data_IF_245344364039
#
_entry.id   IF_245344364039
#
_cell.length_a   1.000
_cell.length_b   1.000
_cell.length_c   1.000
_cell.angle_alpha   90.00
_cell.angle_beta   90.00
_cell.angle_gamma   90.00
#
_symmetry.space_group_name_H-M   'P 1'
#
loop_
_entity.id
_entity.type
_entity.pdbx_description
1 polymer ?
#
# COMPACT_ATOMS: atom_id res chain seq x y z
N UNK A 1 0.41 -26.54 -25.95
CA UNK A 1 1.38 -25.53 -26.23
C UNK A 1 0.62 -25.30 -27.79
N UNK A 2 0.77 -26.28 -28.45
CA UNK A 2 -0.01 -26.17 -29.72
C UNK A 2 -1.15 -25.24 -30.42
N UNK A 3 -2.11 -25.88 -28.85
CA UNK A 3 -3.69 -24.96 -28.95
C UNK A 3 -3.34 -23.54 -29.26
N UNK A 4 -2.54 -22.91 -28.39
CA UNK A 4 -2.48 -21.44 -28.27
C UNK A 4 -2.03 -20.70 -29.95
N UNK A 5 -1.14 -21.98 -30.18
CA UNK A 5 -0.30 -21.72 -31.56
C UNK A 5 -0.86 -21.55 -32.48
N UNK A 6 -1.74 -22.82 -32.84
CA UNK A 6 -3.16 -22.66 -33.85
C UNK A 6 -3.88 -21.79 -33.72
N UNK A 7 -4.74 -21.16 -32.50
CA UNK A 7 -5.72 -20.24 -32.52
C UNK A 7 -5.23 -18.94 -32.81
N UNK A 8 -3.70 -18.35 -32.36
CA UNK A 8 -2.95 -17.21 -32.37
C UNK A 8 -2.26 -17.10 -33.74
N UNK A 9 -2.18 -18.47 -34.54
CA UNK A 9 -1.55 -18.18 -36.04
C UNK A 9 -2.96 -17.34 -36.94
N UNK A 10 -4.09 -17.14 -36.78
CA UNK A 10 -5.20 -16.28 -37.41
C UNK A 10 -4.68 -14.87 -37.58
N UNK A 11 -4.35 -14.52 -36.14
CA UNK A 11 -3.89 -13.21 -35.70
C UNK A 11 -2.53 -12.71 -36.71
N UNK A 12 -2.30 -12.16 -37.50
CA UNK A 12 -0.78 -11.83 -38.07
C UNK A 12 0.13 -10.54 -37.54
N UNK A 13 -1.03 -9.76 -36.55
CA UNK A 13 -0.21 -8.97 -35.59
C UNK A 13 0.26 -9.92 -34.42
N UNK A 14 0.07 -10.73 -34.11
CA UNK A 14 -0.01 -11.49 -32.84
C UNK A 14 1.53 -12.23 -32.97
N UNK A 15 2.25 -12.27 -32.04
CA UNK A 15 3.38 -13.45 -32.41
C UNK A 15 3.90 -13.87 -30.61
N UNK A 16 4.07 -15.01 -30.88
CA UNK A 16 3.97 -16.04 -29.63
C UNK A 16 6.17 -16.49 -29.62
N UNK A 17 6.59 -16.08 -28.54
CA UNK A 17 7.65 -16.06 -28.07
C UNK A 17 7.90 -17.20 -26.57
N UNK A 18 8.74 -17.98 -26.66
CA UNK A 18 8.98 -18.76 -25.51
C UNK A 18 10.15 -18.48 -25.01
N UNK A 19 10.19 -18.75 -23.70
CA UNK A 19 11.78 -18.85 -22.35
C UNK A 19 11.83 -20.46 -22.66
N UNK A 20 13.74 -20.59 -22.60
CA UNK A 20 13.59 -22.21 -22.52
C UNK A 20 13.26 -22.42 -21.29
N UNK A 21 13.12 -21.89 -20.15
CA UNK A 21 12.92 -22.32 -18.63
C UNK A 21 12.40 -21.19 -17.97
N UNK A 22 11.80 -21.31 -16.55
CA UNK A 22 11.34 -20.14 -16.17
C UNK A 22 11.78 -18.77 -15.45
N UNK A 23 11.76 -17.92 -16.50
CA UNK A 23 12.48 -16.86 -16.31
C UNK A 23 12.30 -15.70 -15.13
N UNK A 24 10.66 -15.94 -15.02
CA UNK A 24 9.40 -14.59 -14.14
C UNK A 24 9.31 -13.51 -14.93
N UNK A 25 8.40 -12.99 -14.15
CA UNK A 25 7.98 -11.49 -15.01
C UNK A 25 8.67 -10.56 -15.42
N UNK A 26 9.99 -9.91 -14.87
CA UNK A 26 10.74 -9.39 -14.86
C UNK A 26 12.04 -9.50 -16.07
N UNK A 27 12.54 -10.61 -16.43
CA UNK A 27 12.90 -11.17 -16.95
C UNK A 27 12.31 -11.61 -18.61
N UNK A 28 11.24 -12.07 -18.53
CA UNK A 28 10.00 -12.14 -19.57
C UNK A 28 9.59 -11.01 -20.51
N UNK A 29 9.63 -10.03 -19.77
CA UNK A 29 9.18 -8.64 -20.57
C UNK A 29 10.58 -8.15 -20.91
N UNK A 30 12.49 -8.04 -20.34
CA UNK A 30 13.02 -8.44 -21.01
C UNK A 30 13.19 -8.75 -22.55
N UNK A 31 13.12 -9.72 -22.49
CA UNK A 31 12.75 -10.87 -23.62
C UNK A 31 12.06 -10.22 -24.38
N UNK A 32 10.32 -9.77 -23.97
CA UNK A 32 10.03 -9.51 -25.12
C UNK A 32 10.34 -7.67 -25.62
N UNK A 33 10.58 -7.05 -24.46
CA UNK A 33 11.41 -5.38 -25.16
C UNK A 33 12.69 -5.72 -25.65
N UNK A 34 13.74 -6.86 -25.76
CA UNK A 34 14.64 -6.97 -26.46
C UNK A 34 14.49 -7.46 -28.43
N UNK A 35 13.60 -8.14 -28.04
CA UNK A 35 12.64 -8.50 -29.56
C UNK A 35 11.60 -7.81 -30.13
N UNK A 36 11.36 -6.54 -29.35
CA UNK A 36 10.34 -5.55 -29.78
C UNK A 36 10.88 -4.91 -31.02
N UNK A 37 9.73 -3.96 -32.23
CA UNK A 37 10.52 -3.56 -32.97
C UNK A 37 9.65 -1.68 -33.03
N UNK A 38 8.37 -1.81 -32.31
CA UNK A 38 8.03 -0.65 -32.31
C UNK A 38 8.91 0.79 -31.44
N UNK A 39 8.65 2.21 -31.89
CA UNK A 39 9.22 2.89 -31.08
C UNK A 39 8.83 2.96 -29.66
N UNK A 40 7.19 2.60 -29.23
CA UNK A 40 7.42 2.84 -28.25
C UNK A 40 6.72 1.23 -27.56
N UNK A 41 7.75 0.92 -26.43
CA UNK A 41 7.02 -0.34 -26.01
C UNK A 41 5.68 -0.26 -24.76
N UNK A 42 4.88 -0.71 -24.98
CA UNK A 42 3.97 -0.73 -23.98
C UNK A 42 3.55 -2.62 -23.15
N UNK A 43 3.71 -2.40 -22.06
CA UNK A 43 3.65 -3.81 -21.53
C UNK A 43 1.70 -3.79 -20.99
N UNK A 44 1.65 -4.47 -20.90
CA UNK A 44 0.16 -5.31 -20.14
C UNK A 44 0.23 -6.83 -19.37
N UNK A 45 0.05 -6.86 -18.21
CA UNK A 45 -0.50 -8.01 -17.73
C UNK A 45 -1.48 -9.18 -18.75
N UNK A 46 -2.01 -10.26 -18.99
CA UNK A 46 -2.26 -11.62 -19.69
C UNK A 46 -3.70 -11.33 -19.23
N UNK A 47 -4.07 -10.59 -18.19
CA UNK A 47 -5.52 -10.42 -18.16
C UNK A 47 -5.84 -8.94 -17.83
N UNK A 48 -5.60 -8.54 -18.86
CA UNK A 48 -5.86 -6.94 -19.09
C UNK A 48 -7.52 -6.91 -19.80
N UNK A 49 -8.22 -6.38 -20.04
CA UNK A 49 -9.33 -5.56 -21.23
C UNK A 49 -8.65 -3.90 -21.13
N UNK A 50 -8.38 -3.67 -22.46
CA UNK A 50 -7.79 -1.77 -22.69
C UNK A 50 -9.26 -1.38 -23.54
N UNK A 51 -9.76 -0.38 -22.64
CA UNK A 51 -10.74 0.24 -22.55
C UNK A 51 -10.69 1.30 -24.06
N UNK A 52 -11.77 1.59 -24.51
CA UNK A 52 -12.19 3.06 -25.40
C UNK A 52 -10.79 3.87 -25.92
N UNK A 53 -10.47 3.71 -26.56
CA UNK A 53 -9.05 5.23 -27.05
C UNK A 53 -7.61 5.05 -26.25
N UNK A 54 -7.32 3.99 -25.79
CA UNK A 54 -6.69 3.58 -24.33
C UNK A 54 -5.22 4.26 -24.74
N UNK A 55 -5.03 3.97 -25.92
CA UNK A 55 -3.78 4.06 -26.62
C UNK A 55 -2.76 4.92 -27.35
N UNK A 56 -3.68 5.79 -28.15
CA UNK A 56 -3.38 7.22 -28.23
C UNK A 56 -2.87 8.22 -27.31
N UNK A 57 -3.67 8.62 -25.91
CA UNK A 57 -3.42 9.25 -24.95
C UNK A 57 -1.69 9.12 -24.79
N UNK A 58 -1.77 7.92 -24.47
CA UNK A 58 -0.74 7.65 -23.77
C UNK A 58 0.73 7.64 -24.56
N UNK A 59 0.53 7.40 -26.17
CA UNK A 59 1.38 7.57 -27.19
C UNK A 59 1.85 9.02 -27.42
N UNK A 60 0.83 10.08 -27.11
CA UNK A 60 0.60 11.47 -26.98
C UNK A 60 1.89 12.05 -26.12
N UNK A 61 1.81 11.71 -24.95
CA UNK A 61 2.63 11.84 -23.73
C UNK A 61 4.19 11.88 -24.30
N UNK A 62 4.39 10.63 -24.79
CA UNK A 62 5.82 9.85 -25.14
C UNK A 62 5.91 10.53 -25.89
N UNK A 63 5.20 11.06 -27.26
CA UNK A 63 5.62 12.12 -28.54
C UNK A 63 5.94 13.60 -27.97
N UNK A 64 5.28 14.29 -27.06
CA UNK A 64 5.85 15.26 -26.47
C UNK A 64 7.29 14.95 -25.49
N UNK A 65 7.41 14.16 -24.98
CA UNK A 65 8.77 13.68 -24.17
C UNK A 65 8.57 12.61 -24.09
N UNK A 66 10.16 12.02 -24.60
CA UNK A 66 10.21 10.53 -25.21
C UNK A 66 10.83 10.27 -24.08
N UNK A 67 11.31 11.18 -22.51
CA UNK A 67 12.07 10.38 -21.50
C UNK A 67 10.85 10.29 -20.85
N UNK A 68 9.79 10.20 -20.87
CA UNK A 68 8.51 10.57 -20.20
C UNK A 68 7.83 8.75 -20.23
N UNK A 69 7.94 7.82 -19.13
CA UNK A 69 6.60 7.08 -19.00
C UNK A 69 5.33 7.27 -19.05
N UNK A 70 4.50 6.49 -19.30
CA UNK A 70 3.35 6.88 -19.15
C UNK A 70 2.22 5.13 -18.50
N UNK A 71 1.30 5.29 -17.38
CA UNK A 71 0.46 4.34 -17.12
C UNK A 71 -0.67 5.00 -17.11
N UNK A 72 -1.55 3.86 -17.93
CA UNK A 72 -3.36 3.58 -17.88
C UNK A 72 -3.98 4.23 -16.10
N UNK A 73 -5.19 4.85 -16.51
CA UNK A 73 -5.85 4.20 -14.98
C UNK A 73 -6.18 2.64 -15.14
N UNK A 74 -5.97 2.23 -13.94
CA UNK A 74 -5.97 0.39 -13.95
C UNK A 74 -7.37 0.03 -13.30
N UNK A 75 -8.25 -0.21 -13.97
CA UNK A 75 -9.29 -0.34 -14.03
C UNK A 75 -9.45 -2.10 -12.68
N UNK A 76 -10.59 -2.30 -12.23
CA UNK A 76 -10.75 -3.30 -11.41
C UNK A 76 -11.49 -4.21 -12.35
N UNK A 77 -11.37 -5.78 -12.36
CA UNK A 77 -12.14 -6.69 -13.16
C UNK A 77 -11.94 -7.41 -11.89
N UNK A 78 -13.62 -7.82 -11.63
CA UNK A 78 -13.66 -7.77 -10.46
C UNK A 78 -13.31 -10.24 -10.58
N UNK A 79 -12.63 -10.36 -9.69
CA UNK A 79 -12.08 -11.87 -9.90
C UNK A 79 -13.72 -12.78 -9.58
N UNK A 80 -14.77 -13.18 -9.41
CA UNK A 80 -15.51 -13.84 -9.06
C UNK A 80 -17.18 -13.70 -10.29
N UNK A 81 -17.39 -12.04 -10.46
CA UNK A 81 -18.05 -11.82 -11.14
C UNK A 81 -17.87 -10.56 -12.51
N UNK A 82 -16.44 -10.46 -12.35
CA UNK A 82 -16.26 -10.26 -13.74
C UNK A 82 -16.35 -8.40 -14.30
N UNK A 83 -17.10 -7.75 -13.13
CA UNK A 83 -17.42 -6.65 -13.47
C UNK A 83 -16.19 -5.49 -13.13
N UNK A 84 -16.77 -4.48 -13.98
CA UNK A 84 -15.84 -3.16 -14.47
C UNK A 84 -15.81 -2.39 -13.78
N UNK A 85 -15.02 -2.18 -12.94
CA UNK A 85 -15.27 -0.63 -12.37
C UNK A 85 -14.04 -0.26 -11.69
N UNK A 86 -13.81 1.05 -11.76
CA UNK A 86 -13.26 2.18 -11.33
C UNK A 86 -12.43 1.35 -9.81
N UNK A 87 -10.86 2.04 -9.50
CA UNK A 87 -10.83 1.89 -7.75
C UNK A 87 -11.16 2.73 -7.38
N UNK A 88 -11.07 2.06 -5.98
CA UNK A 88 -11.79 2.95 -4.96
C UNK A 88 -10.75 4.75 -4.88
N UNK A 89 -11.04 5.45 -4.91
CA UNK A 89 -10.36 6.79 -4.84
C UNK A 89 -10.05 6.99 -6.27
N UNK A 90 -10.00 6.71 -7.67
CA UNK A 90 -9.96 6.61 -8.94
C UNK A 90 -8.72 7.09 -9.24
N UNK A 91 -8.24 8.62 -9.37
CA UNK A 91 -7.18 8.88 -10.22
C UNK A 91 -6.46 9.05 -8.79
N UNK A 92 -5.62 8.55 -8.48
CA UNK A 92 -4.31 8.86 -7.11
C UNK A 92 -2.96 8.67 -7.78
N UNK A 93 -2.07 9.10 -6.86
CA UNK A 93 -0.91 8.74 -6.60
C UNK A 93 -0.11 7.73 -6.01
N UNK A 94 0.29 6.70 -7.04
CA UNK A 94 1.44 5.69 -6.44
C UNK A 94 2.08 5.99 -5.55
N UNK A 95 2.32 5.04 -4.39
CA UNK A 95 3.37 5.53 -3.47
C UNK A 95 3.84 3.98 -3.10
N UNK A 96 4.41 3.92 -1.33
CA UNK A 96 4.82 2.34 -1.05
C UNK A 96 4.67 3.21 0.38
N UNK A 97 4.75 2.11 1.48
CA UNK A 97 4.60 1.97 2.66
C UNK A 97 6.58 1.68 2.82
N UNK A 98 6.97 1.50 4.18
CA UNK A 98 8.51 1.05 4.45
C UNK A 98 8.46 -0.27 4.71
N UNK A 99 7.51 -0.94 4.38
CA UNK A 99 7.85 -2.73 4.03
C UNK A 99 7.73 -2.41 2.57
N UNK A 100 7.85 -1.67 1.98
CA UNK A 100 7.72 -1.68 0.15
C UNK A 100 6.57 -2.49 -0.55
N UNK A 101 5.38 -2.45 0.03
CA UNK A 101 3.81 -2.41 -0.55
C UNK A 101 3.55 -1.38 -1.22
N UNK A 102 3.04 -1.38 -2.35
CA UNK A 102 2.38 -0.63 -3.07
C UNK A 102 1.38 0.13 -2.62
N UNK A 103 1.26 1.15 -2.43
CA UNK A 103 0.05 2.17 -2.04
C UNK A 103 -0.42 3.09 -2.97
N UNK A 104 -1.68 3.50 -2.94
CA UNK A 104 -2.27 4.72 -3.31
C UNK A 104 -2.87 6.01 -2.23
N UNK A 105 -2.49 6.88 -2.49
CA UNK A 105 -2.53 7.90 -1.78
C UNK A 105 -3.15 9.22 -3.16
N UNK A 106 -3.80 10.06 -2.19
CA UNK A 106 -4.60 11.07 -3.09
C UNK A 106 -3.59 11.96 -3.52
N UNK A 107 -4.63 12.88 -4.63
CA UNK A 107 -3.40 13.94 -5.38
C UNK A 107 -3.67 14.92 -4.17
N UNK A 108 -2.66 15.71 -3.83
CA UNK A 108 -2.69 16.85 -3.33
C UNK A 108 -3.24 17.76 -3.94
N UNK A 109 -4.26 18.81 -3.38
CA UNK A 109 -4.71 20.11 -3.71
C UNK A 109 -4.00 20.77 -4.73
N UNK A 110 -2.68 20.89 -4.54
CA UNK A 110 -1.60 21.74 -5.11
C UNK A 110 -0.98 21.14 -6.18
N UNK A 111 -1.11 19.84 -6.75
CA UNK A 111 -0.77 19.47 -7.54
C UNK A 111 -1.70 18.58 -8.60
N UNK A 112 -3.37 19.14 -8.01
CA UNK A 112 -4.46 19.03 -8.85
C UNK A 112 -4.41 20.23 -10.05
N UNK A 113 -4.31 19.24 -11.29
CA UNK A 113 -4.80 20.03 -12.63
C UNK A 113 -5.73 20.61 -12.77
N UNK A 114 -6.42 21.48 -13.53
CA UNK A 114 -7.45 22.68 -13.62
C UNK A 114 -8.60 21.28 -14.70
N UNK A 115 -7.96 20.65 -14.71
CA UNK A 115 -8.78 19.73 -16.00
C UNK A 115 -8.28 18.68 -15.30
N UNK A 116 -8.94 17.89 -14.46
CA UNK A 116 -9.05 16.29 -14.47
C UNK A 116 -8.92 15.09 -14.89
N UNK A 117 -9.26 15.66 -16.15
CA UNK A 117 -8.81 14.65 -16.88
C UNK A 117 -7.40 14.79 -17.71
N UNK A 118 -6.67 15.88 -17.15
CA UNK A 118 -5.46 15.97 -17.97
C UNK A 118 -4.05 14.58 -17.00
N UNK A 119 -2.97 14.13 -17.58
CA UNK A 119 -2.23 13.77 -17.42
C UNK A 119 -1.42 14.41 -16.06
N UNK A 120 -1.38 13.36 -14.56
CA UNK A 120 -0.29 14.12 -13.83
C UNK A 120 0.64 12.64 -13.35
N UNK A 121 1.27 13.56 -12.47
CA UNK A 121 2.78 13.00 -11.76
C UNK A 121 2.29 12.10 -10.91
N UNK A 122 3.05 10.71 -11.17
CA UNK A 122 2.98 9.68 -10.28
C UNK A 122 4.38 9.00 -9.49
N UNK A 123 4.34 9.30 -8.47
CA UNK A 123 6.05 8.81 -7.81
C UNK A 123 6.29 7.17 -8.58
N UNK A 124 5.57 6.46 -8.03
CA UNK A 124 5.53 4.88 -8.53
C UNK A 124 4.47 4.56 -9.12
N UNK A 125 4.77 3.77 -10.44
CA UNK A 125 4.12 2.87 -11.21
C UNK A 125 3.11 1.76 -10.25
N UNK A 126 2.45 1.45 -10.46
CA UNK A 126 1.62 -0.15 -9.90
C UNK A 126 2.74 -1.50 -10.80
N UNK A 127 3.06 -1.02 -12.19
CA UNK A 127 3.94 -2.15 -12.66
C UNK A 127 3.67 -2.53 -13.70
N UNK A 128 2.41 -3.24 -13.86
CA UNK A 128 1.66 -4.34 -14.66
C UNK A 128 1.15 -3.39 -16.19
N UNK A 129 1.16 -2.44 -16.69
CA UNK A 129 0.58 -1.52 -17.21
C UNK A 129 0.93 0.28 -17.54
N UNK A 130 2.34 -0.10 -18.40
CA UNK A 130 2.78 1.20 -18.69
C UNK A 130 3.19 1.17 -20.25
N UNK A 131 3.52 2.18 -20.72
CA UNK A 131 4.69 2.68 -21.87
C UNK A 131 5.48 3.54 -22.02
N UNK A 132 6.47 2.92 -23.12
CA UNK A 132 7.73 4.06 -22.41
C UNK A 132 8.35 4.01 -24.05
N UNK A 133 9.01 5.22 -24.16
CA UNK A 133 9.85 4.53 -25.47
C UNK A 133 11.13 3.72 -25.38
N UNK A 134 11.23 2.84 -26.52
CA UNK A 134 12.17 2.05 -26.61
C UNK A 134 13.52 1.78 -26.03
N UNK A 135 13.81 3.61 -26.83
CA UNK A 135 15.02 3.35 -26.57
C UNK A 135 15.45 3.96 -25.31
N UNK A 136 14.88 4.85 -24.47
CA UNK A 136 15.23 5.26 -23.67
C UNK A 136 14.76 4.39 -22.49
N UNK A 137 13.62 3.23 -22.25
CA UNK A 137 13.63 1.97 -21.83
C UNK A 137 15.18 1.50 -22.04
N UNK A 138 16.21 1.81 -23.04
CA UNK A 138 17.17 0.30 -22.85
C UNK A 138 18.47 1.53 -22.59
N UNK A 139 17.94 3.03 -22.48
CA UNK A 139 18.74 4.13 -21.83
C UNK A 139 19.26 3.82 -20.70
N UNK A 140 18.47 3.73 -20.18
CA UNK A 140 17.41 3.84 -18.26
C UNK A 140 18.31 1.96 -18.02
N UNK A 141 18.81 1.07 -19.55
CA UNK A 141 19.30 -0.51 -19.10
C UNK A 141 17.57 -1.72 -18.71
N UNK A 142 16.73 -1.03 -18.91
CA UNK A 142 15.60 -2.13 -18.35
C UNK A 142 15.57 -2.07 -17.14
N UNK A 143 15.31 -3.23 -17.22
CA UNK A 143 15.12 -4.03 -15.57
C UNK A 143 16.33 -4.69 -15.07
N UNK A 144 16.62 -4.22 -13.70
CA UNK A 144 17.86 -5.26 -13.37
C UNK A 144 17.48 -6.81 -13.33
N UNK A 145 18.46 -7.29 -14.44
CA UNK A 145 17.83 -8.81 -14.52
C UNK A 145 18.36 -10.27 -13.56
N UNK A 146 18.83 -9.04 -12.18
CA UNK A 146 19.11 -10.05 -10.83
C UNK A 146 17.63 -10.35 -10.17
N UNK A 147 16.38 -9.44 -10.44
CA UNK A 147 15.02 -9.53 -10.40
C UNK A 147 14.71 -10.72 -10.45
N UNK A 148 14.29 -11.57 -9.84
CA UNK A 148 13.25 -12.90 -9.60
C UNK A 148 12.03 -12.80 -9.91
N UNK A 149 11.22 -13.96 -10.20
CA UNK A 149 9.74 -14.34 -10.41
C UNK A 149 8.55 -12.82 -9.92
N UNK A 150 8.73 -12.22 -9.31
CA UNK A 150 7.88 -11.53 -8.99
C UNK A 150 8.15 -10.22 -8.32
N UNK A 151 7.85 -8.58 -8.66
CA UNK A 151 8.20 -7.80 -7.51
C UNK A 151 9.33 -6.93 -7.41
N UNK A 152 9.51 -5.48 -7.00
CA UNK A 152 10.73 -5.02 -7.14
C UNK A 152 11.07 -3.90 -8.17
N UNK A 153 10.49 -5.06 -9.16
CA UNK A 153 10.67 -3.98 -10.85
C UNK A 153 9.64 -2.62 -10.92
N UNK A 154 8.61 -2.34 -10.66
CA UNK A 154 8.17 -1.57 -10.50
C UNK A 154 8.55 -0.36 -9.60
N UNK A 155 9.43 -0.18 -8.28
CA UNK A 155 10.32 0.57 -7.57
C UNK A 155 11.49 0.77 -8.50
N UNK A 156 12.23 -0.10 -9.13
CA UNK A 156 13.33 0.17 -9.77
C UNK A 156 13.15 1.12 -11.47
N UNK A 157 12.23 0.86 -11.50
CA UNK A 157 11.97 1.70 -13.00
C UNK A 157 11.55 3.10 -12.52
N UNK A 158 10.55 3.39 -11.65
CA UNK A 158 10.09 4.27 -10.60
C UNK A 158 11.08 5.06 -10.46
N UNK A 159 11.94 4.94 -9.88
CA UNK A 159 13.02 5.61 -8.93
C UNK A 159 14.03 6.03 -10.20
N UNK A 160 14.18 5.18 -11.16
CA UNK A 160 15.42 5.12 -12.63
C UNK A 160 14.51 6.28 -13.33
N UNK A 161 13.07 6.31 -13.61
CA UNK A 161 12.87 7.48 -14.57
C UNK A 161 12.82 8.87 -13.87
N UNK A 162 12.67 9.06 -12.82
CA UNK A 162 12.55 10.09 -11.87
C UNK A 162 14.11 10.88 -11.64
N UNK A 163 15.04 9.71 -11.20
CA UNK A 163 16.29 10.31 -10.15
C UNK A 163 17.10 10.25 -12.36
N UNK A 164 16.71 9.89 -12.95
CA UNK A 164 17.79 9.89 -13.96
C UNK A 164 16.97 11.00 -15.07
N UNK A 165 16.54 11.54 -15.14
CA UNK A 165 15.82 12.56 -15.50
C UNK A 165 14.97 12.78 -16.64
N UNK A 166 13.83 11.76 -16.45
CA UNK A 166 12.73 11.42 -17.12
C UNK A 166 11.71 12.13 -15.98
N UNK A 167 10.59 11.56 -16.65
CA UNK A 167 9.04 11.52 -15.48
C UNK A 167 8.17 10.56 -16.05
N UNK A 168 7.18 10.35 -14.74
CA UNK A 168 6.54 9.76 -14.48
C UNK A 168 4.61 9.87 -14.63
N UNK A 169 4.09 9.74 -15.86
CA UNK A 169 2.48 10.09 -15.72
C UNK A 169 1.29 9.19 -15.57
N UNK A 170 0.28 9.23 -14.86
CA UNK A 170 -0.99 8.21 -14.59
C UNK A 170 -1.70 9.17 -16.06
N UNK A 171 -2.16 9.20 -16.60
CA UNK A 171 -3.13 9.19 -18.11
C UNK A 171 -4.51 8.81 -17.68
N UNK A 172 -5.14 9.85 -17.14
CA UNK A 172 -6.75 9.71 -16.52
C UNK A 172 -7.55 9.16 -18.38
N UNK A 173 -7.40 9.63 -19.40
CA UNK A 173 -7.97 9.25 -20.58
C UNK A 173 -7.71 7.58 -21.66
N UNK A 174 -6.66 7.23 -20.83
CA UNK A 174 -6.59 6.23 -20.84
C UNK A 174 -6.68 5.29 -19.54
N UNK A 175 -7.58 3.99 -19.99
CA UNK A 175 -8.06 3.49 -19.28
C UNK A 175 -8.24 1.62 -19.65
N UNK A 176 -7.34 1.05 -18.47
CA UNK A 176 -7.42 -0.62 -18.88
C UNK A 176 -7.58 -1.24 -17.78
N UNK A 177 -9.10 -2.34 -17.64
CA UNK A 177 -9.38 -3.25 -16.68
C UNK A 177 -8.03 -4.14 -16.26
N UNK A 178 -8.18 -4.63 -15.27
CA UNK A 178 -7.37 -5.86 -14.70
C UNK A 178 -7.70 -6.51 -13.53
N UNK A 179 -7.60 -8.15 -14.15
CA UNK A 179 -7.98 -8.89 -12.85
C UNK A 179 -7.02 -9.16 -11.77
N UNK A 180 -7.69 -8.26 -10.63
CA UNK A 180 -7.23 -8.40 -9.17
C UNK A 180 -7.10 -9.86 -8.38
N UNK A 181 -5.92 -10.87 -8.38
CA UNK A 181 -6.82 -12.19 -7.94
C UNK A 181 -6.66 -12.74 -6.70
N UNK A 182 -7.87 -13.27 -6.05
CA UNK A 182 -7.91 -13.76 -4.99
C UNK A 182 -6.93 -14.49 -4.17
N UNK A 183 -5.51 -15.16 -5.02
CA UNK A 183 -4.71 -15.56 -4.31
C UNK A 183 -3.53 -15.81 -5.46
N UNK A 184 -2.58 -15.56 -5.46
CA UNK A 184 -1.32 -16.56 -6.29
C UNK A 184 -1.18 -17.51 -6.72
N UNK A 185 -1.68 -18.17 -7.79
CA UNK A 185 -1.88 -19.43 -8.59
C UNK A 185 -0.54 -20.33 -8.95
N UNK A 186 0.22 -19.46 -8.97
CA UNK A 186 1.27 -20.43 -9.53
C UNK A 186 2.69 -20.61 -8.72
N UNK A 187 3.55 -22.09 -8.27
CA UNK A 187 4.44 -21.92 -7.94
C UNK A 187 5.80 -20.87 -7.95
N UNK A 188 5.96 -20.39 -7.26
CA UNK A 188 6.99 -19.69 -6.97
C UNK A 188 8.77 -20.91 -6.77
N UNK A 189 9.70 -20.98 -7.70
CA UNK A 189 10.76 -21.87 -7.44
C UNK A 189 11.28 -21.58 -5.74
N UNK A 190 11.75 -23.10 -5.06
CA UNK A 190 12.22 -22.73 -3.97
C UNK A 190 13.88 -21.63 -4.05
N UNK A 191 13.62 -21.09 -3.08
CA UNK A 191 15.00 -20.17 -2.89
C UNK A 191 14.88 -18.62 -3.57
N UNK A 192 13.49 -18.51 -4.02
CA UNK A 192 13.50 -17.31 -4.71
C UNK A 192 12.28 -16.24 -3.54
N UNK A 193 12.83 -15.02 -3.28
CA UNK A 193 12.55 -13.99 -2.42
C UNK A 193 12.15 -12.80 -2.85
N UNK A 194 11.10 -12.31 -2.33
CA UNK A 194 10.71 -10.72 -3.10
C UNK A 194 11.40 -9.94 -1.59
N UNK A 195 12.29 -10.42 -0.68
CA UNK A 195 12.45 -10.16 0.27
C UNK A 195 14.22 -9.45 -0.57
N UNK A 196 14.93 -10.41 -1.68
CA UNK A 196 16.24 -10.34 -1.94
C UNK A 196 16.23 -9.32 -3.29
N UNK A 197 14.75 -9.21 -4.07
CA UNK A 197 14.45 -8.43 -5.31
C UNK A 197 14.22 -6.80 -4.39
N UNK A 198 13.80 -6.64 -3.53
CA UNK A 198 13.24 -5.22 -2.24
C UNK A 198 14.34 -4.78 -2.13
N UNK A 199 15.54 -5.91 -1.77
CA UNK A 199 16.76 -5.15 -1.30
C UNK A 199 17.88 -4.90 -2.21
N UNK A 200 18.16 -5.61 -3.23
CA UNK A 200 18.73 -5.17 -4.63
C UNK A 200 17.81 -3.86 -5.20
N UNK A 201 16.66 -3.29 -5.30
CA UNK A 201 16.41 -2.04 -5.67
C UNK A 201 16.80 -0.70 -4.21
N UNK A 202 16.79 -1.31 -2.88
CA UNK A 202 16.93 -0.55 -1.98
C UNK A 202 18.22 -0.27 -1.69
N UNK A 203 19.19 -1.34 -1.79
CA UNK A 203 20.99 -0.69 -1.50
C UNK A 203 21.55 -0.20 -3.46
N UNK A 204 20.74 -0.26 -4.29
CA UNK A 204 21.08 0.05 -5.61
C UNK A 204 20.33 1.86 -5.18
N UNK A 205 19.32 1.94 -5.22
CA UNK A 205 18.36 3.21 -5.14
C UNK A 205 18.03 4.05 -4.31
N UNK A 206 17.77 3.55 -2.99
CA UNK A 206 17.71 4.10 -1.95
C UNK A 206 18.33 4.88 -1.07
N UNK A 207 19.77 4.87 -1.07
CA UNK A 207 20.78 5.41 -0.27
C UNK A 207 20.53 5.39 1.40
N UNK A 208 20.51 6.30 1.95
CA UNK A 208 20.09 6.37 3.56
C UNK A 208 18.91 5.38 3.90
N UNK A 209 17.62 5.71 2.74
CA UNK A 209 16.31 5.22 3.23
C UNK A 209 15.89 4.02 3.23
N UNK A 210 16.79 3.43 2.51
CA UNK A 210 16.63 1.54 2.86
C UNK A 210 16.82 1.17 4.43
N UNK A 211 17.75 2.05 4.77
CA UNK A 211 17.62 1.77 6.57
C UNK A 211 15.89 1.26 7.17
N UNK A 212 15.22 2.83 6.51
CA UNK A 212 13.90 2.22 6.96
C UNK A 212 13.21 1.15 6.57
N UNK A 213 13.55 0.72 6.09
CA UNK A 213 12.65 -0.78 5.21
C UNK A 213 13.75 -1.66 6.39
N UNK A 214 14.94 -1.65 6.81
CA UNK A 214 15.91 -2.93 7.71
C UNK A 214 14.94 -2.58 9.07
N UNK A 215 14.85 -0.76 9.40
CA UNK A 215 13.89 -1.19 10.34
C UNK A 215 13.07 -2.22 10.95
N UNK A 216 12.15 -2.21 9.89
CA UNK A 216 10.78 -2.77 9.97
C UNK A 216 11.22 -4.25 9.13
N UNK A 217 11.90 -4.88 8.66
CA UNK A 217 12.48 -5.80 8.20
C UNK A 217 13.90 -6.58 8.82
N UNK A 218 13.69 -6.64 9.93
CA UNK A 218 15.51 -6.72 9.89
C UNK A 218 16.24 -8.01 9.18
N UNK A 219 15.49 -8.73 9.13
CA UNK A 219 16.09 -9.78 8.38
C UNK A 219 16.73 -9.64 7.08
N UNK A 220 16.46 -8.55 6.54
CA UNK A 220 16.92 -8.19 5.39
C UNK A 220 18.13 -7.42 5.63
N UNK A 221 19.13 -7.47 6.29
CA UNK A 221 20.40 -6.74 6.64
C UNK A 221 20.93 -7.71 6.41
N UNK A 222 20.91 -8.73 6.91
CA UNK A 222 22.01 -10.10 6.40
C UNK A 222 21.40 -10.91 5.35
N UNK A 223 20.53 -10.59 4.80
CA UNK A 223 19.83 -10.98 3.27
C UNK A 223 21.38 -10.92 2.19
N UNK A 224 21.70 -11.63 1.53
CA UNK A 224 22.54 -11.38 0.21
C UNK A 224 21.25 -10.64 -0.76
N UNK A 225 22.52 -9.63 -1.21
CA UNK A 225 21.36 -9.27 -2.50
C UNK A 225 21.90 -9.80 -3.91
N UNK A 226 22.88 -11.09 -3.90
CA UNK A 226 24.41 -11.09 -4.75
C UNK A 226 24.81 -9.79 -5.66
N UNK A 227 25.38 -9.97 -6.51
CA UNK A 227 26.14 -9.33 -7.18
C UNK A 227 25.34 -7.82 -7.94
N UNK A 228 25.22 -6.45 -7.29
CA UNK A 228 24.95 -5.45 -7.63
C UNK A 228 25.69 -4.54 -8.26
N UNK A 229 26.88 -4.74 -8.50
CA UNK A 229 28.17 -3.77 -9.02
C UNK A 229 27.81 -3.06 -10.59
N UNK A 230 26.92 -3.97 -11.18
CA UNK A 230 26.75 -3.68 -12.68
C UNK A 230 25.59 -2.10 -12.45
N UNK A 231 24.03 -2.70 -11.38
CA UNK A 231 23.32 -1.91 -11.45
C UNK A 231 23.48 -0.39 -10.93
N UNK A 232 24.80 -0.47 -9.74
CA UNK A 232 25.26 0.48 -9.21
C UNK A 232 26.28 1.19 -10.05
N UNK A 233 27.08 0.94 -11.02
CA UNK A 233 28.06 1.62 -11.95
C UNK A 233 26.87 1.82 -12.95
N UNK A 234 25.71 1.80 -13.17
CA UNK A 234 24.69 1.78 -13.94
C UNK A 234 24.06 3.32 -13.72
N UNK A 235 23.96 3.33 -12.45
CA UNK A 235 23.54 4.62 -11.33
C UNK A 235 24.18 5.37 -11.62
N UNK A 236 25.76 5.52 -11.53
CA UNK A 236 26.37 6.42 -11.73
C UNK A 236 26.80 7.07 -12.90
N UNK A 237 26.80 6.29 -14.22
CA UNK A 237 27.12 6.70 -15.45
C UNK A 237 25.71 7.32 -16.09
N UNK A 238 24.60 7.20 -15.57
CA UNK A 238 23.25 7.93 -15.96
C UNK A 238 23.55 9.39 -15.08
N UNK A 239 23.94 9.54 -14.42
CA UNK A 239 24.29 10.68 -12.98
C UNK A 239 23.33 11.31 -12.70
N UNK A 240 22.12 9.95 -12.27
CA UNK A 240 21.13 10.36 -11.45
C UNK A 240 21.08 11.25 -9.98
N UNK A 241 19.83 11.98 -10.02
CA UNK A 241 19.97 12.01 -8.42
C UNK A 241 19.79 11.40 -7.60
N UNK A 242 20.27 11.90 -6.35
CA UNK A 242 19.98 11.04 -4.92
C UNK A 242 18.55 11.01 -4.57
N UNK A 243 18.38 9.65 -3.59
CA UNK A 243 17.07 9.26 -3.30
C UNK A 243 16.05 10.40 -2.37
N UNK A 244 16.90 11.17 -1.96
CA UNK A 244 16.97 12.11 -0.59
C UNK A 244 16.12 13.48 -2.24
N UNK A 245 16.61 13.78 -3.06
CA UNK A 245 16.13 14.46 -3.70
C UNK A 245 14.44 13.86 -4.43
N UNK A 246 14.04 12.81 -4.80
CA UNK A 246 13.38 12.12 -5.62
C UNK A 246 12.33 12.27 -4.03
N UNK A 247 12.57 11.90 -2.94
CA UNK A 247 11.46 12.37 -1.28
C UNK A 247 11.09 13.44 -1.58
N UNK A 248 12.08 14.07 -1.36
CA UNK A 248 11.82 15.54 -1.28
C UNK A 248 11.03 16.62 -2.56
N UNK A 249 11.72 16.17 -3.98
CA UNK A 249 10.88 16.87 -4.79
C UNK A 249 9.70 15.97 -5.29
N UNK A 250 9.59 14.91 -5.63
CA UNK A 250 8.37 13.62 -6.13
C UNK A 250 7.86 13.29 -5.30
N UNK A 251 8.08 12.22 -4.41
CA UNK A 251 7.13 11.78 -3.31
C UNK A 251 7.41 12.66 -2.05
N UNK A 252 7.44 13.57 -2.43
CA UNK A 252 7.24 14.74 -1.16
C UNK A 252 5.72 14.39 0.02
N UNK A 253 4.79 13.96 -0.50
CA UNK A 253 3.74 13.67 0.20
C UNK A 253 3.29 12.30 0.56
N UNK A 254 4.38 11.28 -0.04
CA UNK A 254 4.69 9.96 0.69
C UNK A 254 4.46 9.54 2.45
N UNK A 255 5.86 10.80 2.54
CA UNK A 255 5.69 10.66 4.53
C UNK A 255 4.38 11.28 5.25
N UNK A 256 4.00 11.81 4.79
CA UNK A 256 1.84 12.43 5.02
C UNK A 256 1.58 11.34 5.40
N UNK A 257 1.36 10.42 4.91
CA UNK A 257 0.80 8.86 4.71
C UNK A 257 1.71 7.54 5.52
N UNK A 258 2.76 8.04 4.98
CA UNK A 258 3.63 6.48 5.38
C UNK A 258 4.99 7.16 6.21
N UNK A 259 4.95 8.07 7.10
CA UNK A 259 6.38 8.48 7.84
C UNK A 259 7.62 7.60 7.88
N UNK A 260 8.32 7.75 7.47
CA UNK A 260 10.16 6.65 7.41
C UNK A 260 10.51 6.57 9.33
N UNK A 261 9.79 7.44 9.60
CA UNK A 261 9.79 7.21 11.56
C UNK A 261 8.43 8.13 12.33
N UNK A 262 7.87 6.83 12.59
CA UNK A 262 6.34 7.05 12.90
C UNK A 262 6.34 7.46 14.17
N UNK A 263 5.33 8.59 14.33
CA UNK A 263 5.67 9.75 15.69
C UNK A 263 4.88 8.41 16.88
N UNK A 264 4.96 8.96 17.97
CA UNK A 264 4.55 7.76 19.19
C UNK A 264 3.46 7.99 19.20
N UNK A 265 2.34 7.03 19.97
CA UNK A 265 1.25 6.91 19.87
C UNK A 265 0.84 7.86 21.06
N UNK A 266 -1.07 7.72 20.79
CA UNK A 266 -1.35 8.49 22.20
C UNK A 266 -1.01 7.60 23.43
N UNK A 267 -1.51 6.37 23.44
CA UNK A 267 -1.99 5.15 24.19
C UNK A 267 -1.91 3.91 23.74
N UNK A 268 -1.57 2.97 24.68
CA UNK A 268 -1.53 1.42 24.58
C UNK A 268 -1.21 1.02 25.66
N UNK A 269 -1.56 -0.39 25.42
CA UNK A 269 -1.63 -2.08 26.36
C UNK A 269 -3.22 -2.10 26.53
N UNK A 270 -3.76 -2.46 27.55
CA UNK A 270 -5.12 -3.31 27.76
C UNK A 270 -6.09 -2.29 27.39
N UNK A 271 -7.06 -2.20 27.14
CA UNK A 271 -8.40 -0.80 27.48
C UNK A 271 -9.47 -1.38 27.99
N UNK A 272 -9.38 -0.77 29.56
CA UNK A 272 -10.42 -1.32 30.50
C UNK A 272 -11.66 -0.70 30.82
N UNK A 273 -12.79 -1.25 31.03
CA UNK A 273 -13.50 -0.56 31.63
C UNK A 273 -14.07 -0.61 32.65
N UNK A 274 -14.63 1.13 33.24
CA UNK A 274 -14.71 1.05 34.53
C UNK A 274 -15.83 0.83 35.48
N UNK A 275 -17.31 0.98 34.49
CA UNK A 275 -18.01 -0.68 35.08
C UNK A 275 -18.04 -1.28 35.09
N UNK A 276 -17.92 -2.26 33.70
CA UNK A 276 -17.59 -3.97 33.75
C UNK A 276 -16.71 -4.41 34.94
N UNK A 277 -15.26 -3.19 34.66
CA UNK A 277 -14.24 -3.81 35.46
C UNK A 277 -13.42 -5.37 34.37
N UNK A 278 -13.71 -5.28 32.96
CA UNK A 278 -13.64 -6.50 31.97
C UNK A 278 -12.45 -5.42 30.90
N UNK A 279 -11.99 -5.82 29.77
CA UNK A 279 -11.01 -5.53 28.71
C UNK A 279 -11.43 -5.84 27.30
N UNK A 280 -11.71 -5.41 26.79
CA UNK A 280 -11.54 -5.03 25.38
C UNK A 280 -10.71 -6.25 25.28
N UNK A 281 -11.51 -7.22 24.17
CA UNK A 281 -10.96 -8.56 23.33
C UNK A 281 -11.28 -8.70 21.77
N UNK A 282 -10.86 -8.61 21.12
CA UNK A 282 -10.66 -8.88 19.88
C UNK A 282 -11.01 -10.56 19.48
N UNK A 283 -10.06 -11.25 20.36
CA UNK A 283 -9.95 -12.45 20.12
C UNK A 283 -9.04 -13.19 19.04
N UNK A 284 -8.18 -12.49 17.49
CA UNK A 284 -7.43 -12.04 16.61
C UNK A 284 -8.55 -12.21 15.95
N UNK A 285 -9.89 -11.68 15.91
CA UNK A 285 -10.27 -11.38 15.05
C UNK A 285 -10.01 -10.74 13.76
N UNK A 286 -10.56 -11.21 12.39
CA UNK A 286 -10.58 -10.46 11.20
C UNK A 286 -11.03 -8.89 11.12
N UNK A 287 -11.18 -8.93 9.47
CA UNK A 287 -12.57 -8.11 9.09
C UNK A 287 -13.77 -8.58 9.22
N UNK A 288 -14.72 -7.35 9.89
CA UNK A 288 -15.92 -8.23 10.45
C UNK A 288 -16.06 -7.61 11.79
N UNK A 289 -14.91 -8.85 12.25
CA UNK A 289 -15.05 -9.43 13.86
C UNK A 289 -15.44 -7.53 14.67
N UNK A 290 -17.09 -7.96 15.74
CA UNK A 290 -17.17 -7.14 16.45
C UNK A 290 -16.31 -7.42 18.12
N UNK A 291 -15.83 -6.38 18.64
CA UNK A 291 -15.36 -6.48 20.07
C UNK A 291 -16.11 -6.17 20.90
N UNK A 292 -15.55 -7.31 21.73
CA UNK A 292 -16.38 -7.57 23.23
C UNK A 292 -15.58 -7.34 24.29
N UNK A 293 -16.66 -7.53 25.68
CA UNK A 293 -15.38 -7.47 26.76
C UNK A 293 -14.93 -8.85 27.05
N UNK A 294 -14.08 -9.10 27.59
CA UNK A 294 -13.57 -10.34 28.49
C UNK A 294 -12.85 -9.79 29.75
N UNK A 295 -12.76 -11.20 30.82
CA UNK A 295 -11.63 -11.05 31.70
C UNK A 295 -10.45 -10.88 31.62
N UNK A 296 -10.13 -9.26 31.85
CA UNK A 296 -8.91 -9.00 31.92
C UNK A 296 -7.43 -9.81 32.25
N UNK A 297 -6.85 -10.69 31.14
CA UNK A 297 -5.79 -10.99 31.30
C UNK A 297 -4.91 -11.26 31.93
N UNK A 298 -4.54 -9.73 32.28
CA UNK A 298 -3.70 -9.84 33.90
C UNK A 298 -4.34 -9.66 35.22
N UNK A 299 -5.49 -9.90 35.21
CA UNK A 299 -6.25 -10.52 36.11
C UNK A 299 -6.72 -11.87 36.78
N UNK A 300 -5.91 -12.39 35.92
CA UNK A 300 -6.36 -14.44 36.51
C UNK A 300 -6.55 -15.14 35.41
N UNK A 301 -7.32 -14.57 34.04
CA UNK A 301 -7.57 -15.43 32.65
C UNK A 301 -6.10 -16.33 32.24
N UNK A 302 -6.10 -17.57 32.33
CA UNK A 302 -5.34 -18.55 31.27
C UNK A 302 -4.78 -17.53 29.83
N UNK A 303 -3.26 -17.69 30.51
CA UNK A 303 -3.04 -16.93 28.87
C UNK A 303 -3.11 -18.35 27.93
N UNK A 304 -4.48 -18.07 27.10
CA UNK A 304 -4.53 -18.76 25.79
C UNK A 304 -4.50 -17.75 24.90
N UNK A 305 -4.04 -18.76 23.90
CA UNK A 305 -3.71 -18.06 22.34
C UNK A 305 -5.20 -17.29 22.05
N UNK A 306 -5.81 -17.62 22.84
CA UNK A 306 -7.68 -16.96 21.90
C UNK A 306 -7.83 -15.67 22.70
N UNK A 307 -6.62 -14.85 23.68
CA UNK A 307 -7.10 -13.70 24.02
C UNK A 307 -6.33 -12.58 23.13
N UNK A 308 -7.01 -11.45 22.85
CA UNK A 308 -6.38 -10.24 22.31
C UNK A 308 -6.74 -8.81 22.72
N UNK A 309 -6.12 -8.47 23.79
CA UNK A 309 -6.31 -7.86 24.73
C UNK A 309 -5.39 -6.51 24.92
N UNK A 310 -4.54 -6.09 23.60
CA UNK A 310 -3.44 -5.28 23.56
C UNK A 310 -3.83 -4.21 22.39
N UNK A 311 -4.10 -3.28 22.76
CA UNK A 311 -4.46 -2.28 21.32
C UNK A 311 -3.55 -1.08 21.83
N UNK A 312 -3.14 -0.12 20.54
CA UNK A 312 -2.41 1.07 20.30
C UNK A 312 -3.70 1.95 20.02
N UNK A 313 -3.63 2.74 20.20
CA UNK A 313 -4.35 4.00 19.90
C UNK A 313 -2.62 5.38 19.03
N UNK A 314 -2.91 5.04 17.56
CA UNK A 314 -1.71 5.42 17.20
C UNK A 314 -1.98 6.81 16.80
N UNK A 315 -0.51 7.11 15.81
CA UNK A 315 -0.45 8.41 15.47
C UNK A 315 -1.30 9.13 14.83
N UNK A 316 -2.31 7.84 13.70
CA UNK A 316 -3.19 8.03 12.77
C UNK A 316 -4.60 8.46 13.67
N UNK A 317 -5.01 8.38 14.72
CA UNK A 317 -5.77 8.40 15.42
C UNK A 317 -6.60 7.42 15.65
N UNK A 318 -5.89 6.47 15.08
CA UNK A 318 -6.88 5.00 14.60
C UNK A 318 -6.49 4.05 16.57
N UNK A 319 -7.20 3.49 16.38
CA UNK A 319 -7.09 2.14 17.81
C UNK A 319 -7.18 0.98 16.73
N UNK A 320 -6.00 0.05 17.64
CA UNK A 320 -5.53 -0.95 16.51
C UNK A 320 -4.99 -2.46 17.38
N UNK A 321 -5.07 -3.34 17.50
CA UNK A 321 -4.68 -4.66 18.21
C UNK A 321 -3.17 -4.62 17.91
N UNK A 322 -2.61 -4.90 19.39
CA UNK A 322 -1.19 -4.83 19.23
C UNK A 322 -0.46 -4.07 19.92
N UNK A 323 0.64 -4.33 20.07
CA UNK A 323 2.14 -3.22 20.65
C UNK A 323 1.93 -2.21 19.36
N UNK A 324 2.62 -0.86 19.92
CA UNK A 324 2.80 0.27 19.17
C UNK A 324 3.60 -0.62 17.98
N UNK A 325 5.12 -1.19 18.66
CA UNK A 325 5.83 -1.83 16.97
C UNK A 325 5.25 -2.82 16.10
N UNK A 326 4.14 -3.33 16.48
CA UNK A 326 3.76 -4.47 16.19
C UNK A 326 2.27 -4.65 15.81
N UNK A 327 1.66 -3.43 15.86
CA UNK A 327 0.60 -2.88 15.38
C UNK A 327 -0.19 -4.31 13.74
N UNK A 328 -1.52 -4.42 14.27
CA UNK A 328 -2.00 -5.34 13.34
C UNK A 328 -2.68 -4.54 12.38
N UNK A 329 -3.37 -4.53 11.17
CA UNK A 329 -3.43 -3.77 9.83
C UNK A 329 -5.31 -3.71 10.01
N UNK A 330 -5.72 -4.04 11.16
CA UNK A 330 -7.19 -3.89 11.26
C UNK A 330 -7.16 -3.01 12.38
N UNK A 331 -8.34 -1.64 12.09
CA UNK A 331 -8.43 -0.73 13.17
C UNK A 331 -10.04 -0.94 13.89
N UNK A 332 -10.18 -0.19 14.55
CA UNK A 332 -11.89 0.26 15.38
C UNK A 332 -12.80 0.50 14.05
N UNK A 333 -13.40 0.33 14.13
CA UNK A 333 -14.40 0.99 13.21
C UNK A 333 -16.11 0.61 13.24
N UNK A 334 -16.59 1.84 13.41
CA UNK A 334 -18.15 1.99 13.70
C UNK A 334 -18.73 3.02 12.48
N UNK A 335 -19.98 1.82 12.56
CA UNK A 335 -20.99 2.38 11.02
C UNK A 335 -21.98 3.69 11.13
N UNK A 336 -22.37 3.42 13.06
CA UNK A 336 -23.43 4.63 13.25
C UNK A 336 -23.15 4.87 14.81
N UNK A 337 -24.03 6.04 15.17
CA UNK A 337 -23.80 5.81 16.78
C UNK A 337 -24.67 5.22 17.52
N UNK A 338 -25.46 3.73 17.12
CA UNK A 338 -25.35 2.54 17.41
C UNK A 338 -25.57 1.45 16.92
N UNK A 339 -24.45 1.47 16.14
CA UNK A 339 -23.67 -0.59 15.50
C UNK A 339 -22.63 -0.71 16.74
N UNK A 340 -22.43 -1.82 16.73
CA UNK A 340 -21.46 -2.77 17.36
C UNK A 340 -20.26 -2.21 16.73
N UNK A 341 -18.86 -1.66 17.58
CA UNK A 341 -17.62 -1.48 17.09
C UNK A 341 -17.06 -3.00 16.53
N UNK A 342 -16.41 -2.74 15.59
CA UNK A 342 -15.86 -4.14 14.96
C UNK A 342 -14.44 -3.67 14.34
N UNK A 343 -13.95 -4.68 13.73
CA UNK A 343 -12.42 -4.87 13.32
C UNK A 343 -12.02 -4.33 11.84
N UNK A 344 -11.90 -3.52 11.11
CA UNK A 344 -12.22 -3.18 10.00
C UNK A 344 -10.68 -2.87 9.14
N UNK A 345 -10.36 -3.18 7.94
CA UNK A 345 -8.74 -2.48 7.34
C UNK A 345 -8.63 -1.40 7.42
N UNK A 346 -7.63 -1.34 8.24
CA UNK A 346 -7.03 -0.02 8.49
C UNK A 346 -6.84 0.88 7.04
N UNK A 347 -7.48 2.72 6.74
CA UNK A 347 -7.43 2.61 5.58
C UNK A 347 -6.59 4.32 5.91
N UNK A 348 -6.47 4.17 7.53
CA UNK A 348 -5.95 5.47 7.52
C UNK A 348 -6.26 7.19 7.40
N UNK A 349 -7.47 7.27 6.44
CA UNK A 349 -7.77 8.43 6.07
C UNK A 349 -9.05 9.46 6.88
N UNK A 350 -9.02 9.13 8.23
CA UNK A 350 -9.67 9.28 8.91
C UNK A 350 -11.31 8.96 8.44
N UNK A 351 -12.05 9.21 9.47
CA UNK A 351 -13.72 8.70 8.87
C UNK A 351 -14.47 7.93 10.09
N UNK A 352 -14.88 6.71 9.81
CA UNK A 352 -15.19 5.82 10.78
C UNK A 352 -14.00 5.03 11.66
N UNK A 353 -12.66 5.15 11.22
CA UNK A 353 -11.92 4.79 11.89
C UNK A 353 -11.28 5.72 12.66
N UNK A 354 -11.97 6.64 12.98
CA UNK A 354 -11.61 8.34 13.50
C UNK A 354 -11.92 8.31 15.03
N UNK A 355 -10.80 8.11 15.75
CA UNK A 355 -11.37 8.35 17.44
C UNK A 355 -10.37 9.83 17.85
N UNK A 356 -11.21 9.79 19.19
CA UNK A 356 -10.52 10.84 20.28
C UNK A 356 -11.12 10.13 21.45
N UNK A 357 -9.95 10.20 21.82
CA UNK A 357 -9.48 9.66 23.68
C UNK A 357 -9.83 11.14 24.52
N UNK A 358 -11.16 11.12 25.05
CA UNK A 358 -11.14 12.39 26.25
C UNK A 358 -10.40 12.60 27.21
N UNK A 359 -10.53 13.68 28.37
CA UNK A 359 -9.78 13.56 29.68
C UNK A 359 -11.49 13.24 30.49
N UNK A 360 -12.14 13.19 29.73
CA UNK A 360 -14.04 12.56 30.61
C UNK A 360 -13.25 10.92 30.68
N UNK A 361 -12.39 10.41 29.82
CA UNK A 361 -12.26 8.99 29.82
C UNK A 361 -12.88 8.18 28.70
N UNK A 362 -13.81 9.01 28.07
CA UNK A 362 -14.76 8.56 26.71
C UNK A 362 -13.92 8.66 25.46
N UNK A 363 -14.70 6.70 24.52
CA UNK A 363 -13.86 7.23 23.58
C UNK A 363 -14.96 7.30 22.40
N UNK A 364 -14.38 8.70 21.93
CA UNK A 364 -15.03 10.14 21.11
C UNK A 364 -15.02 9.46 19.59
N UNK A 365 -16.14 9.30 19.32
CA UNK A 365 -15.81 8.96 17.58
C UNK A 365 -17.01 10.11 16.62
N UNK A 366 -15.68 10.93 16.48
CA UNK A 366 -16.69 12.06 16.10
C UNK A 366 -17.52 12.10 14.47
N UNK A 367 -17.15 10.96 13.82
CA UNK A 367 -18.13 11.06 12.40
C UNK A 367 -19.73 10.26 12.57
N UNK A 368 -19.51 9.72 14.21
CA UNK A 368 -21.30 9.80 14.09
C UNK A 368 -21.84 10.58 15.48
N UNK A 369 -20.35 11.40 15.91
CA UNK A 369 -21.05 12.01 17.45
C UNK A 369 -21.76 11.40 18.20
N UNK A 370 -20.81 9.47 18.76
CA UNK A 370 -21.46 9.41 20.05
C UNK A 370 -20.27 8.73 20.18
N UNK A 371 -20.37 7.64 21.10
CA UNK A 371 -18.88 7.29 22.17
C UNK A 371 -19.33 5.69 22.08
N UNK A 372 -17.89 4.86 22.09
CA UNK A 372 -18.18 3.56 22.84
C UNK A 372 -18.55 3.75 23.90
N UNK A 373 -19.75 2.99 24.25
CA UNK A 373 -20.68 1.81 25.70
C UNK A 373 -20.38 0.76 25.69
N UNK A 374 -20.84 0.16 26.81
CA UNK A 374 -20.90 -1.62 26.78
C UNK A 374 -21.99 -1.50 27.64
N UNK A 375 -22.73 -3.58 27.51
CA UNK A 375 -23.25 -3.58 28.09
C UNK A 375 -22.69 -5.39 28.71
N UNK A 376 -22.27 -4.31 30.57
CA UNK A 376 -21.05 -5.57 31.26
C UNK A 376 -21.99 -7.00 31.27
N UNK A 377 -23.10 -7.40 31.18
CA UNK A 377 -23.90 -8.45 31.50
C UNK A 377 -24.03 -9.20 30.14
N UNK A 378 -24.07 -8.74 28.74
CA UNK A 378 -23.75 -9.27 27.77
C UNK A 378 -22.38 -9.28 26.96
N UNK A 379 -21.57 -8.60 27.58
CA UNK A 379 -20.33 -8.35 27.55
C UNK A 379 -19.84 -7.81 25.59
N UNK A 380 -20.62 -7.15 25.65
CA UNK A 380 -21.29 -6.37 24.03
C UNK A 380 -20.52 -4.64 24.38
N UNK A 381 -19.94 -4.54 23.35
CA UNK A 381 -19.23 -3.14 22.86
C UNK A 381 -20.06 -2.31 22.01
N UNK A 382 -20.89 -1.50 21.63
CA UNK A 382 -21.43 -0.62 20.89
C UNK A 382 -21.33 0.97 20.94
N UNK A 383 -21.97 1.77 19.59
CA UNK A 383 -21.68 3.31 20.16
C UNK A 383 -22.56 3.47 20.60
N UNK A 384 -22.88 4.79 21.12
CA UNK A 384 -24.44 5.21 22.50
C UNK A 384 -24.01 6.60 22.46
N UNK A 385 -25.24 7.81 22.31
CA UNK A 385 -24.87 9.16 23.06
C UNK A 385 -23.92 9.06 24.48
N UNK A 386 -22.97 9.85 23.64
CA UNK A 386 -21.95 10.08 24.93
C UNK A 386 -22.92 11.13 26.34
N UNK A 387 -22.14 10.50 27.15
CA UNK A 387 -22.32 10.82 28.73
C UNK A 387 -20.63 10.87 29.45
N UNK A 388 -20.63 11.85 29.53
CA UNK A 388 -19.14 12.02 30.38
C UNK A 388 -19.56 11.20 31.89
N UNK A 389 -20.51 11.10 31.76
CA UNK A 389 -20.61 11.02 33.80
C UNK A 389 -21.19 9.43 33.83
N UNK A 390 -21.39 8.84 32.53
CA UNK A 390 -21.63 6.58 32.47
C UNK A 390 -20.31 6.14 32.85
N UNK A 391 -20.11 5.45 33.84
CA UNK A 391 -18.76 4.45 33.86
C UNK A 391 -18.77 3.54 32.54
N UNK A 392 -20.05 3.36 32.23
CA UNK A 392 -19.65 2.26 31.31
C UNK A 392 -19.21 2.67 30.12
N UNK A 393 -19.26 3.64 29.84
CA UNK A 393 -18.29 4.83 28.46
C UNK A 393 -17.36 5.27 28.98
N UNK A 394 -16.65 5.37 30.51
CA UNK A 394 -15.35 5.11 30.68
C UNK A 394 -14.11 4.38 30.45
N UNK A 395 -12.94 4.19 29.73
CA UNK A 395 -12.32 3.43 29.33
C UNK A 395 -11.23 3.93 29.58
N UNK A 396 -10.08 3.23 30.47
CA UNK A 396 -8.90 3.31 31.01
C UNK A 396 -7.71 2.70 30.11
N UNK A 397 -7.02 3.36 29.20
CA UNK A 397 -5.28 2.90 28.75
C UNK A 397 -4.74 2.57 29.96
N UNK A 398 -3.87 1.40 29.46
CA UNK A 398 -3.11 1.29 30.75
C UNK A 398 -1.73 1.98 30.40
N UNK A 399 -1.30 2.57 29.16
CA UNK A 399 -0.44 3.68 29.46
C UNK A 399 -0.46 4.89 28.31
N UNK A 400 -0.32 6.27 28.36
CA UNK A 400 -1.18 7.18 27.98
C UNK A 400 0.47 8.19 28.09
N UNK A 401 0.11 8.69 26.67
CA UNK A 401 1.46 10.17 26.12
C UNK A 401 0.39 10.81 26.30
N UNK A 402 0.23 11.47 27.32
CA UNK A 402 -0.67 13.00 27.67
C UNK A 402 -0.09 14.05 26.89
N UNK A 403 0.95 14.22 26.25
CA UNK A 403 1.54 15.29 25.35
C UNK A 403 1.08 15.14 24.28
N UNK A 404 0.81 13.93 23.46
CA UNK A 404 0.38 13.35 21.87
C UNK A 404 -1.12 13.44 22.26
N UNK A 405 -1.66 12.66 23.42
CA UNK A 405 -3.30 12.82 23.57
C UNK A 405 -4.02 14.41 23.47
N UNK A 406 -2.96 15.51 24.34
CA UNK A 406 -3.56 16.73 24.19
C UNK A 406 -3.49 17.53 22.89
N UNK A 407 -2.33 17.17 22.27
CA UNK A 407 -2.36 17.06 20.60
C UNK A 407 -3.33 16.70 20.09
N UNK A 408 -3.97 16.00 19.90
CA UNK A 408 -4.95 14.75 19.19
C UNK A 408 -6.32 16.04 19.65
N UNK A 409 -6.96 16.26 20.92
CA UNK A 409 -7.69 16.78 21.59
C UNK A 409 -7.98 18.12 21.25
N UNK A 410 -6.84 19.02 20.42
CA UNK A 410 -6.94 20.61 20.03
C UNK A 410 -7.14 20.72 19.03
N UNK A 411 -6.83 19.66 18.20
CA UNK A 411 -6.94 19.67 16.45
C UNK A 411 -8.32 19.03 16.07
N UNK A 412 -9.36 18.47 17.08
CA UNK A 412 -10.52 18.06 16.85
C UNK A 412 -11.54 19.26 17.16
#
# INVERSE_FOLDING_TARGET
KEKLEEYMARFIKVRIVRTKKREGLIRTRLLGASIAKGEVLTFLDSHCEVNVNWLPPLLNQIALNHKTIVCPMIDVIDHNHFGYEAQAGDAMRGAFDWEMYYKRIPIPPELQRTDPSDPFESPVMAGGLFAVNRKWFWDLGGYDPGLEIWGGEQYEISFKVWMCGGGMFDVPCSRVGHIYRKYVPYKVPSGTSLARNLKRVAETWMDEFAEYVYQRRPEYRHLSTGDISAQKELRKHLKCKDFKWFMAAVAWDVPKYFPPVEPPPASWGEIRNVAANLCVDSKHGGTGTELRLDICVKDGSERTWSHEQLFTFGWREDIRPGEPLHTRKFCFDAVSHSSPVTLYDCHGMKGNQHWSYRKDKTLFHPVSSSCIDCNPAEKKIFMNRCDPLSETQQWIFEHINMTVLEKFNIRN
#
